data_IF_709587385224
#
_entry.id   IF_709587385224
#
_cell.length_a   1.000
_cell.length_b   1.000
_cell.length_c   1.000
_cell.angle_alpha   90.00
_cell.angle_beta   90.00
_cell.angle_gamma   90.00
#
_symmetry.space_group_name_H-M   'P 1'
#
loop_
_entity.id
_entity.type
_entity.pdbx_description
1 polymer ?
#
# COMPACT_ATOMS: atom_id res chain seq x y z
N UNK A 1 35.36 59.94 35.21
CA UNK A 1 36.16 58.29 34.99
C UNK A 1 34.87 57.48 34.56
N UNK A 2 33.62 57.60 35.19
CA UNK A 2 32.38 56.73 35.24
C UNK A 2 31.94 56.21 34.00
N UNK A 3 32.30 57.19 32.82
CA UNK A 3 31.28 57.38 31.44
C UNK A 3 31.93 56.02 30.60
N UNK A 4 33.75 55.86 30.52
CA UNK A 4 34.40 55.18 30.24
C UNK A 4 33.83 53.76 30.32
N UNK A 5 33.46 53.32 31.76
CA UNK A 5 33.29 52.12 32.36
C UNK A 5 31.97 51.87 31.72
N UNK A 6 31.07 52.69 31.20
CA UNK A 6 29.61 52.07 31.26
C UNK A 6 29.51 51.85 29.56
N UNK A 7 30.25 52.51 28.71
CA UNK A 7 30.61 52.33 27.32
C UNK A 7 31.32 51.40 27.20
N UNK A 8 32.47 50.71 27.89
CA UNK A 8 33.30 49.33 27.97
C UNK A 8 31.85 48.03 28.03
N UNK A 9 31.09 48.35 29.22
CA UNK A 9 30.22 47.60 29.99
C UNK A 9 29.15 47.06 28.94
N UNK A 10 28.86 48.37 28.45
CA UNK A 10 27.58 47.96 26.84
C UNK A 10 28.18 47.22 25.85
N UNK A 11 29.50 47.90 25.09
CA UNK A 11 30.17 46.78 24.41
C UNK A 11 30.40 45.10 24.66
N UNK A 12 30.46 44.93 25.52
CA UNK A 12 30.73 43.49 26.29
C UNK A 12 29.66 43.31 26.38
N UNK A 13 28.65 43.53 27.04
CA UNK A 13 27.47 42.98 26.66
C UNK A 13 26.50 42.75 25.43
N UNK A 14 26.78 43.82 24.74
CA UNK A 14 26.46 43.64 23.23
C UNK A 14 27.07 42.30 22.41
N UNK A 15 28.56 42.54 22.29
CA UNK A 15 29.38 41.18 22.09
C UNK A 15 28.99 39.72 22.13
N UNK A 16 28.67 39.93 23.82
CA UNK A 16 28.20 38.92 24.54
C UNK A 16 26.27 38.67 23.69
N UNK A 17 25.91 38.98 23.48
CA UNK A 17 24.23 39.33 23.00
C UNK A 17 24.78 38.41 21.42
N UNK A 18 25.15 38.99 20.78
CA UNK A 18 25.73 38.84 19.54
C UNK A 18 26.49 37.47 19.32
N UNK A 19 27.27 37.06 20.30
CA UNK A 19 28.13 35.93 20.26
C UNK A 19 27.06 34.43 20.56
N UNK A 20 26.37 34.71 21.85
CA UNK A 20 25.05 34.40 21.73
C UNK A 20 24.50 33.57 20.86
N UNK A 21 24.00 35.10 20.24
CA UNK A 21 23.13 34.43 18.96
C UNK A 21 23.64 33.84 17.61
N UNK A 22 24.93 33.58 17.92
CA UNK A 22 25.66 32.76 16.71
C UNK A 22 26.08 31.69 17.23
N UNK A 23 25.78 31.09 18.39
CA UNK A 23 26.01 29.61 19.20
C UNK A 23 24.39 28.82 19.15
N UNK A 24 23.59 29.48 18.39
CA UNK A 24 22.26 28.83 18.40
C UNK A 24 21.62 28.64 17.47
N UNK A 25 22.88 29.03 16.02
CA UNK A 25 22.39 28.31 14.67
C UNK A 25 22.66 27.10 14.72
N UNK A 26 22.10 25.97 15.32
CA UNK A 26 22.05 24.77 15.10
C UNK A 26 21.03 24.39 13.58
N UNK A 27 21.58 24.10 12.92
CA UNK A 27 20.97 23.92 12.03
C UNK A 27 20.36 22.59 12.53
N UNK A 28 18.97 22.38 12.54
CA UNK A 28 18.01 21.11 12.68
C UNK A 28 18.10 20.67 11.24
N UNK A 29 18.93 20.26 10.67
CA UNK A 29 18.91 19.08 9.08
C UNK A 29 17.62 17.74 9.66
N UNK A 30 16.61 18.20 9.09
CA UNK A 30 15.54 16.84 9.53
C UNK A 30 15.75 16.03 8.05
N UNK A 31 15.62 14.88 8.38
CA UNK A 31 16.03 13.56 7.88
C UNK A 31 14.85 12.78 7.48
N UNK A 32 14.57 12.45 6.35
CA UNK A 32 13.90 11.53 5.56
C UNK A 32 14.34 10.30 6.16
N UNK A 33 13.70 9.14 6.35
CA UNK A 33 14.17 7.73 6.57
C UNK A 33 12.98 6.51 6.55
N UNK A 34 13.30 5.65 6.17
CA UNK A 34 12.43 4.32 5.55
C UNK A 34 12.85 3.34 5.85
N UNK A 35 11.96 2.05 6.64
CA UNK A 35 12.74 0.83 6.74
C UNK A 35 11.83 0.14 6.40
N UNK A 36 11.50 -1.38 5.91
CA UNK A 36 10.93 -2.39 6.02
C UNK A 36 10.93 -3.71 5.88
N UNK A 37 10.15 -4.52 7.45
CA UNK A 37 10.45 -5.36 7.91
C UNK A 37 10.52 -6.78 7.28
N UNK A 38 10.79 -6.81 5.96
CA UNK A 38 10.79 -7.78 5.41
C UNK A 38 11.58 -8.10 4.24
N UNK A 39 13.02 -8.79 4.19
CA UNK A 39 13.77 -8.87 2.88
C UNK A 39 13.64 -9.30 2.05
N UNK A 40 12.72 -10.66 1.82
CA UNK A 40 11.90 -11.36 0.61
C UNK A 40 11.01 -12.33 1.00
N UNK A 41 10.00 -12.27 0.16
CA UNK A 41 9.15 -12.60 0.12
C UNK A 41 9.04 -13.95 -0.98
N UNK A 42 8.72 -15.08 -0.62
CA UNK A 42 8.92 -16.63 -1.85
C UNK A 42 7.95 -17.05 -1.41
N UNK A 43 7.09 -17.36 -2.67
CA UNK A 43 5.10 -17.66 -2.73
C UNK A 43 6.44 -19.10 -3.16
N UNK A 44 6.16 -20.26 -1.58
CA UNK A 44 5.99 -21.86 -2.27
C UNK A 44 5.48 -22.29 -3.12
N UNK A 45 4.12 -22.03 -3.01
CA UNK A 45 3.08 -22.69 -3.81
C UNK A 45 2.69 -21.76 -5.24
N UNK A 46 3.05 -22.82 -6.09
CA UNK A 46 2.22 -22.26 -7.78
C UNK A 46 1.15 -21.47 -7.74
N UNK A 47 1.28 -20.23 -8.11
CA UNK A 47 0.17 -18.94 -8.64
C UNK A 47 -0.39 -19.40 -9.78
N UNK A 48 -1.74 -19.77 -10.12
CA UNK A 48 -2.38 -20.01 -11.03
C UNK A 48 -3.30 -18.53 -11.28
N UNK A 49 -3.03 -18.72 -12.73
CA UNK A 49 -3.78 -17.93 -13.32
C UNK A 49 -5.61 -17.94 -13.27
N UNK A 50 -5.79 -16.48 -13.10
CA UNK A 50 -7.11 -15.76 -12.42
C UNK A 50 -7.17 -15.72 -10.92
N UNK A 51 -6.61 -16.47 -10.10
CA UNK A 51 -6.48 -16.48 -8.73
C UNK A 51 -6.16 -15.12 -7.88
N UNK A 52 -6.43 -14.99 -7.07
CA UNK A 52 -6.63 -13.82 -6.20
C UNK A 52 -6.12 -14.05 -4.51
N UNK A 53 -4.81 -13.83 -4.92
CA UNK A 53 -3.54 -14.29 -3.58
C UNK A 53 -3.41 -13.27 -2.62
N UNK A 54 -3.15 -13.78 -0.91
CA UNK A 54 -3.06 -12.89 0.14
C UNK A 54 -1.54 -13.13 0.21
N UNK A 55 -0.35 -12.18 -0.01
CA UNK A 55 1.22 -12.10 0.46
C UNK A 55 1.14 -12.10 1.72
N UNK A 56 2.27 -11.91 2.09
CA UNK A 56 2.37 -11.81 3.26
C UNK A 56 2.48 -10.60 3.47
N UNK A 57 2.09 -9.98 4.64
CA UNK A 57 1.97 -7.99 5.33
C UNK A 57 3.25 -7.68 5.13
N UNK A 58 3.83 -6.60 5.01
CA UNK A 58 5.05 -5.80 5.08
C UNK A 58 4.76 -4.64 6.12
N UNK A 59 5.96 -4.51 7.36
CA UNK A 59 5.33 -3.29 7.41
C UNK A 59 6.45 -1.96 7.18
N UNK A 60 6.41 -0.98 7.40
CA UNK A 60 7.10 0.15 7.00
C UNK A 60 7.59 1.13 7.90
N UNK A 61 8.52 1.71 8.18
CA UNK A 61 8.80 1.91 9.78
C UNK A 61 9.45 3.78 9.08
N UNK A 62 9.20 4.59 9.88
CA UNK A 62 9.95 5.94 9.94
C UNK A 62 11.14 5.54 10.45
N UNK A 63 12.31 5.73 9.93
CA UNK A 63 13.25 5.64 10.50
C UNK A 63 14.04 7.24 10.12
N UNK A 64 12.98 8.21 10.34
CA UNK A 64 13.70 9.31 9.76
C UNK A 64 12.85 10.09 11.03
N UNK A 65 13.02 11.46 11.28
CA UNK A 65 12.53 12.44 12.16
C UNK A 65 11.69 13.61 12.14
N UNK A 66 10.93 13.11 10.82
CA UNK A 66 9.82 13.83 10.07
C UNK A 66 8.72 13.11 9.51
N UNK A 67 7.63 13.90 10.00
CA UNK A 67 6.47 13.00 9.62
C UNK A 67 6.53 12.97 8.42
N UNK A 68 6.42 11.58 7.82
CA UNK A 68 6.25 11.22 6.43
C UNK A 68 5.25 11.01 6.27
N UNK A 69 4.80 10.87 4.68
CA UNK A 69 3.94 10.26 4.01
C UNK A 69 4.59 9.22 3.13
N UNK A 70 4.06 7.82 3.08
CA UNK A 70 4.81 7.10 2.43
C UNK A 70 3.52 6.52 1.30
N UNK A 71 4.40 6.14 0.14
CA UNK A 71 3.59 5.15 -0.71
C UNK A 71 4.10 3.81 -1.39
N UNK A 72 3.52 2.82 -1.42
CA UNK A 72 3.57 1.44 -1.73
C UNK A 72 3.65 1.25 -3.60
N UNK A 73 4.72 0.58 -3.79
CA UNK A 73 4.89 0.38 -5.52
C UNK A 73 5.66 -0.81 -5.65
N UNK A 74 5.75 -0.95 -6.70
CA UNK A 74 6.33 -2.27 -7.39
C UNK A 74 7.48 -1.82 -8.85
N UNK A 75 8.59 -2.00 -8.49
CA UNK A 75 9.80 -1.67 -9.28
C UNK A 75 10.33 -3.01 -9.26
N UNK A 76 10.92 -2.92 -10.94
CA UNK A 76 11.80 -3.91 -11.38
C UNK A 76 13.21 -3.68 -11.96
N UNK A 77 14.12 -4.56 -11.69
CA UNK A 77 15.71 -4.44 -12.10
C UNK A 77 15.87 -5.12 -13.69
N UNK A 78 16.55 -4.66 -14.23
CA UNK A 78 17.37 -5.10 -15.57
C UNK A 78 17.90 -6.01 -15.16
N UNK A 79 18.64 -6.66 -14.21
CA UNK A 79 19.84 -7.96 -14.53
C UNK A 79 18.74 -9.16 -13.73
N UNK A 80 17.92 -9.37 -13.62
CA UNK A 80 17.02 -10.38 -13.05
C UNK A 80 16.84 -11.34 -14.54
N UNK A 81 16.76 -12.37 -14.97
CA UNK A 81 16.02 -12.67 -16.01
C UNK A 81 15.15 -13.49 -15.92
N UNK A 82 13.94 -13.38 -14.84
CA UNK A 82 12.84 -14.20 -14.32
C UNK A 82 11.71 -12.47 -15.15
N UNK A 83 10.42 -13.66 -15.21
CA UNK A 83 9.63 -12.51 -15.77
C UNK A 83 8.84 -11.55 -15.03
N UNK A 84 8.32 -10.46 -15.42
CA UNK A 84 8.55 -8.98 -14.66
C UNK A 84 6.56 -9.12 -14.58
N UNK A 85 6.33 -9.29 -13.06
CA UNK A 85 4.90 -8.99 -13.52
C UNK A 85 3.95 -7.79 -13.53
N UNK A 86 3.03 -7.03 -14.33
CA UNK A 86 2.59 -6.05 -14.29
C UNK A 86 2.16 -5.52 -13.46
N UNK A 87 2.00 -4.12 -12.86
CA UNK A 87 2.28 -3.51 -11.84
C UNK A 87 0.55 -3.77 -11.18
N UNK A 88 -0.28 -3.41 -11.77
CA UNK A 88 -1.62 -3.52 -11.49
C UNK A 88 -1.93 -4.91 -11.30
N UNK A 89 -0.99 -5.79 -11.12
CA UNK A 89 -1.42 -7.55 -10.42
C UNK A 89 -1.55 -7.34 -8.61
N UNK A 90 -1.01 -5.67 -8.82
CA UNK A 90 -0.77 -5.72 -6.62
C UNK A 90 -1.65 -4.82 -6.64
N UNK A 91 -2.52 -4.86 -5.40
CA UNK A 91 -2.95 -3.97 -4.79
C UNK A 91 -2.67 -3.37 -3.27
N UNK A 92 -2.69 -2.64 -2.73
CA UNK A 92 -1.85 -2.21 -1.59
C UNK A 92 -2.80 -1.53 -0.60
N UNK A 93 -3.07 -1.99 0.86
CA UNK A 93 -4.03 -1.51 1.86
C UNK A 93 -3.05 -1.47 3.08
N UNK A 94 -2.78 -0.33 3.28
CA UNK A 94 -2.94 1.08 2.91
C UNK A 94 -2.35 1.25 1.77
N UNK A 95 -2.62 2.07 0.42
CA UNK A 95 -1.69 2.43 -0.57
C UNK A 95 -0.66 3.27 -0.43
N UNK A 96 -1.07 4.58 0.24
CA UNK A 96 -0.79 5.80 1.16
C UNK A 96 -0.87 6.07 2.17
N UNK A 97 0.20 6.23 3.32
CA UNK A 97 -0.34 6.49 4.76
C UNK A 97 1.11 7.30 5.49
N UNK A 98 0.71 8.36 6.15
CA UNK A 98 1.47 9.38 7.05
C UNK A 98 2.38 8.26 8.41
N UNK A 99 3.22 8.50 8.63
CA UNK A 99 3.71 7.83 9.62
C UNK A 99 4.81 8.84 10.22
N UNK A 100 4.47 8.80 11.57
CA UNK A 100 5.46 9.36 12.05
C UNK A 100 6.57 9.26 12.71
N UNK A 101 7.76 9.82 13.09
CA UNK A 101 9.22 9.18 13.77
C UNK A 101 8.95 8.35 14.64
N UNK A 102 9.78 7.20 14.55
CA UNK A 102 10.24 5.52 15.11
C UNK A 102 8.53 4.88 15.16
N UNK A 103 7.35 5.65 14.54
CA UNK A 103 6.02 4.25 14.28
C UNK A 103 6.39 3.15 13.10
N UNK A 104 5.23 2.76 12.85
CA UNK A 104 5.21 1.72 11.78
C UNK A 104 4.06 1.67 11.52
N UNK A 105 3.48 1.41 9.73
CA UNK A 105 2.29 1.28 9.54
C UNK A 105 2.26 -0.47 8.80
N UNK A 106 1.73 -1.60 9.57
CA UNK A 106 1.47 -2.12 8.29
C UNK A 106 0.69 -2.51 7.11
N UNK A 107 1.00 -3.09 6.12
CA UNK A 107 0.34 -2.75 5.13
C UNK A 107 0.26 -4.29 4.59
N UNK A 108 -1.50 -4.14 4.04
CA UNK A 108 -1.55 -5.92 3.49
C UNK A 108 -1.86 -5.73 1.68
N UNK A 109 -1.22 -7.00 1.51
CA UNK A 109 -0.13 -6.93 0.36
C UNK A 109 -1.43 -8.12 -0.67
N UNK A 110 -2.34 -7.53 -1.71
CA UNK A 110 -3.07 -8.57 -2.24
C UNK A 110 -2.78 -8.69 -3.88
N UNK A 111 -2.06 -9.72 -4.37
CA UNK A 111 -2.13 -9.90 -5.70
C UNK A 111 -3.01 -10.36 -6.67
N UNK A 112 -3.39 -10.31 -7.71
CA UNK A 112 -4.37 -10.70 -8.49
C UNK A 112 -3.96 -11.07 -9.71
N UNK A 113 -3.27 -12.62 -9.82
CA UNK A 113 -3.10 -13.27 -11.22
C UNK A 113 -4.03 -13.02 -12.22
N UNK A 114 -3.35 -12.70 -13.65
CA UNK A 114 -4.57 -12.21 -15.16
C UNK A 114 -4.81 -13.26 -15.46
N UNK A 115 -5.74 -13.26 -16.10
CA UNK A 115 -5.98 -14.61 -16.76
C UNK A 115 -5.89 -15.26 -17.79
N UNK A 116 -4.62 -14.14 -18.38
CA UNK A 116 -3.57 -14.92 -19.35
C UNK A 116 -2.44 -14.40 -18.77
N UNK A 117 -1.03 -14.87 -19.05
CA UNK A 117 0.03 -14.54 -18.61
C UNK A 117 1.12 -15.73 -18.86
N UNK A 118 2.20 -15.72 -19.16
CA UNK A 118 3.62 -16.14 -19.78
C UNK A 118 3.65 -16.81 -18.46
N UNK A 119 3.83 -18.42 -18.68
CA UNK A 119 4.01 -19.32 -17.51
C UNK A 119 5.50 -18.98 -17.24
N UNK A 120 5.70 -19.10 -15.86
CA UNK A 120 7.62 -19.47 -15.52
C UNK A 120 7.38 -18.62 -13.84
N UNK A 121 8.63 -18.24 -13.60
CA UNK A 121 9.28 -17.73 -12.52
C UNK A 121 9.23 -16.26 -12.69
N UNK A 122 8.77 -16.00 -12.06
CA UNK A 122 8.30 -13.76 -11.52
C UNK A 122 9.04 -13.41 -10.82
N UNK A 123 9.41 -12.64 -11.13
CA UNK A 123 10.33 -11.52 -9.84
C UNK A 123 10.10 -9.86 -9.85
N UNK A 124 9.88 -9.81 -8.49
CA UNK A 124 9.23 -7.98 -8.48
C UNK A 124 10.24 -7.20 -7.39
N UNK A 125 10.11 -5.88 -6.92
CA UNK A 125 10.31 -5.89 -5.64
C UNK A 125 9.25 -5.00 -5.22
N UNK A 126 8.92 -5.76 -3.97
CA UNK A 126 7.78 -4.11 -3.17
C UNK A 126 8.18 -3.38 -2.88
N UNK A 127 7.96 -1.67 -3.43
CA UNK A 127 8.76 -0.75 -2.28
C UNK A 127 7.73 0.01 -2.22
N UNK A 128 8.54 0.42 -0.91
CA UNK A 128 7.74 1.82 -0.76
C UNK A 128 9.14 2.65 -0.11
N UNK A 129 8.26 3.97 -0.58
CA UNK A 129 9.42 5.09 -0.31
C UNK A 129 8.55 6.85 -0.15
N UNK A 130 9.07 7.61 0.35
CA UNK A 130 8.21 8.85 0.88
C UNK A 130 7.29 9.33 -0.49
N UNK A 131 6.24 9.81 -0.65
CA UNK A 131 5.46 10.27 -2.04
C UNK A 131 5.73 11.67 -1.96
N UNK A 132 6.38 12.02 -3.31
CA UNK A 132 7.00 13.70 -3.76
C UNK A 132 5.91 14.62 -3.25
N UNK A 133 6.41 15.67 -2.20
CA UNK A 133 5.48 16.44 -2.05
C UNK A 133 6.30 17.48 -3.23
N UNK A 134 5.09 18.35 -3.87
CA UNK A 134 5.79 19.39 -4.88
C UNK A 134 6.41 20.70 -4.59
N UNK A 135 7.16 20.52 -3.68
CA UNK A 135 7.69 21.77 -2.50
C UNK A 135 9.47 21.86 -3.74
N UNK A 136 9.90 23.09 -3.79
CA UNK A 136 10.70 23.52 -4.82
C UNK A 136 12.14 22.67 -3.50
N UNK A 137 12.90 21.84 -4.04
CA UNK A 137 14.01 21.56 -3.53
C UNK A 137 14.03 20.14 -2.85
N UNK A 138 12.53 19.32 -3.68
CA UNK A 138 12.70 17.74 -2.85
C UNK A 138 13.88 16.78 -3.38
N UNK A 139 14.81 16.27 -2.36
CA UNK A 139 15.28 15.15 -2.04
C UNK A 139 14.64 14.38 -2.90
N UNK A 140 15.63 13.30 -4.10
CA UNK A 140 15.40 11.85 -3.96
C UNK A 140 15.00 10.77 -2.61
N UNK A 141 14.21 10.84 -2.26
CA UNK A 141 13.59 10.11 -0.92
C UNK A 141 13.93 9.08 -0.57
N UNK A 142 15.10 8.54 -0.03
CA UNK A 142 15.30 6.79 0.77
C UNK A 142 14.08 6.12 -0.16
N UNK A 143 13.84 5.21 -0.38
CA UNK A 143 12.94 3.62 -0.65
C UNK A 143 14.07 2.80 -0.20
N UNK A 144 12.74 1.85 0.33
CA UNK A 144 13.14 0.46 0.82
C UNK A 144 11.84 -0.48 -0.01
N UNK A 145 12.94 -2.01 -0.29
CA UNK A 145 12.21 -2.64 -1.09
C UNK A 145 12.56 -4.25 -0.53
N UNK A 146 11.60 -4.88 -0.26
CA UNK A 146 11.53 -6.48 -0.59
C UNK A 146 11.56 -7.37 -1.79
N UNK A 147 12.21 -8.38 -1.69
CA UNK A 147 12.36 -9.09 -3.29
C UNK A 147 11.42 -9.56 -3.11
N UNK A 148 10.31 -9.84 -4.34
CA UNK A 148 8.77 -10.76 -4.15
C UNK A 148 9.45 -11.74 -5.67
N UNK A 149 9.32 -13.44 -4.76
CA UNK A 149 9.39 -14.52 -5.62
C UNK A 149 8.13 -15.37 -6.19
N UNK A 150 7.81 -15.67 -6.72
CA UNK A 150 6.68 -16.51 -7.09
C UNK A 150 6.89 -17.31 -8.73
N UNK A 151 6.05 -18.60 -8.95
CA UNK A 151 5.70 -19.02 -10.37
C UNK A 151 4.44 -19.09 -11.17
N UNK A 152 4.39 -18.94 -11.98
CA UNK A 152 3.14 -18.89 -12.52
C UNK A 152 2.95 -20.15 -13.32
N UNK A 153 1.81 -20.61 -12.70
CA UNK A 153 1.37 -22.22 -13.85
C UNK A 153 0.73 -22.03 -14.86
N UNK A 154 0.26 -22.55 -15.94
CA UNK A 154 0.07 -22.84 -17.16
C UNK A 154 -1.53 -22.68 -16.45
N UNK A 155 -2.51 -22.54 -16.96
CA UNK A 155 -4.45 -23.11 -17.29
C UNK A 155 -5.07 -22.56 -18.26
N UNK A 156 -5.56 -23.29 -18.63
CA UNK A 156 -7.01 -22.86 -19.42
C UNK A 156 -8.14 -21.76 -19.39
N UNK A 157 -8.00 -20.60 -20.17
CA UNK A 157 -8.88 -20.23 -20.27
C UNK A 157 -9.74 -20.35 -19.14
N UNK A 158 -11.25 -21.19 -19.46
CA UNK A 158 -11.89 -22.10 -18.66
C UNK A 158 -11.52 -22.16 -17.25
N UNK A 159 -10.45 -22.41 -17.14
CA UNK A 159 -9.68 -22.70 -15.80
C UNK A 159 -9.35 -21.36 -14.65
N UNK A 160 -9.08 -20.90 -15.48
CA UNK A 160 -8.72 -19.26 -14.95
C UNK A 160 -9.56 -18.31 -14.61
N UNK A 161 -10.83 -18.35 -15.60
CA UNK A 161 -12.02 -17.94 -14.99
C UNK A 161 -12.89 -18.38 -14.15
N UNK A 162 -12.70 -20.13 -13.53
CA UNK A 162 -13.24 -20.43 -12.60
C UNK A 162 -12.74 -20.31 -11.48
N UNK A 163 -11.25 -20.07 -11.42
CA UNK A 163 -10.41 -20.21 -10.09
C UNK A 163 -10.38 -18.58 -9.70
N UNK A 164 -10.65 -17.33 -10.88
CA UNK A 164 -10.81 -15.99 -10.38
C UNK A 164 -12.15 -16.14 -9.81
N UNK A 165 -13.33 -16.94 -10.35
CA UNK A 165 -14.96 -16.42 -9.47
C UNK A 165 -14.39 -17.64 -8.03
N UNK A 166 -13.48 -18.77 -7.78
CA UNK A 166 -14.00 -18.94 -6.62
C UNK A 166 -12.80 -18.23 -5.23
N UNK A 167 -12.10 -17.77 -6.14
CA UNK A 167 -10.83 -16.97 -5.46
C UNK A 167 -11.47 -15.58 -4.93
N UNK A 168 -12.45 -15.47 -5.96
CA UNK A 168 -13.30 -14.01 -5.03
C UNK A 168 -14.14 -14.23 -3.82
N UNK A 169 -14.92 -15.29 -4.28
CA UNK A 169 -15.96 -15.92 -3.25
C UNK A 169 -15.21 -16.24 -2.20
N UNK A 170 -13.69 -17.15 -1.75
CA UNK A 170 -12.66 -17.23 -0.93
C UNK A 170 -12.00 -15.83 -0.02
N UNK A 171 -11.82 -15.08 -1.18
CA UNK A 171 -11.59 -13.79 -0.15
C UNK A 171 -12.55 -13.19 0.14
N UNK A 172 -13.73 -12.96 0.06
CA UNK A 172 -14.95 -11.68 0.25
C UNK A 172 -15.48 -12.56 0.97
N UNK A 173 -15.64 -13.97 1.37
CA UNK A 173 -16.43 -14.92 2.41
C UNK A 173 -16.30 -14.23 3.46
N UNK A 174 -17.48 -13.84 4.48
CA UNK A 174 -18.63 -14.87 3.62
C UNK A 174 -19.53 -13.54 3.10
N UNK A 175 -19.29 -12.32 3.02
CA UNK A 175 -20.55 -11.54 2.93
C UNK A 175 -20.52 -11.74 0.88
N UNK A 176 -19.93 -12.38 0.31
CA UNK A 176 -20.10 -13.31 -1.35
C UNK A 176 -21.03 -14.02 -0.91
N UNK A 177 -21.20 -14.52 -0.28
CA UNK A 177 -22.55 -15.86 0.12
C UNK A 177 -23.69 -15.11 0.12
N UNK A 178 -23.85 -13.85 1.15
CA UNK A 178 -24.96 -13.68 1.37
C UNK A 178 -25.36 -12.25 0.10
N UNK A 179 -24.78 -12.02 -0.66
CA UNK A 179 -25.34 -11.20 -1.36
C UNK A 179 -25.84 -12.11 -2.62
N UNK A 180 -25.54 -13.71 -3.08
CA UNK A 180 -25.69 -14.20 -3.63
C UNK A 180 -27.07 -14.70 -3.06
N UNK A 181 -27.01 -15.25 -2.32
CA UNK A 181 -28.11 -15.57 -1.35
C UNK A 181 -29.63 -14.85 -1.81
N UNK A 182 -29.30 -13.49 -1.64
CA UNK A 182 -30.48 -12.18 -1.71
C UNK A 182 -30.55 -12.21 -2.80
N UNK A 183 -29.55 -12.40 -4.05
CA UNK A 183 -29.76 -12.14 -5.23
C UNK A 183 -30.65 -13.15 -6.16
N UNK A 184 -30.81 -14.89 -5.21
CA UNK A 184 -31.64 -15.71 -5.34
C UNK A 184 -33.23 -15.54 -5.24
N UNK A 185 -32.93 -14.96 -3.73
CA UNK A 185 -34.15 -14.57 -3.21
C UNK A 185 -35.16 -13.67 -3.86
N UNK A 186 -34.31 -12.44 -4.66
CA UNK A 186 -35.36 -11.66 -5.56
C UNK A 186 -35.55 -12.17 -6.77
N UNK A 187 -35.13 -13.21 -7.40
CA UNK A 187 -34.78 -13.69 -8.56
C UNK A 187 -36.24 -15.06 -7.99
N UNK A 188 -36.62 -15.73 -7.14
CA UNK A 188 -37.57 -16.43 -7.01
C UNK A 188 -38.99 -15.34 -6.70
N UNK A 189 -38.35 -14.61 -5.95
CA UNK A 189 -39.30 -13.39 -5.37
C UNK A 189 -40.14 -12.92 -7.06
N UNK A 190 -39.74 -12.51 -7.98
CA UNK A 190 -39.69 -12.21 -9.41
C UNK A 190 -40.43 -13.05 -10.38
N UNK A 191 -39.95 -14.60 -9.92
CA UNK A 191 -40.67 -15.70 -10.83
C UNK A 191 -42.14 -16.38 -9.56
N UNK A 192 -42.13 -16.05 -8.73
CA UNK A 192 -43.18 -16.36 -8.11
C UNK A 192 -44.65 -15.33 -8.11
N UNK A 193 -44.01 -14.04 -8.40
CA UNK A 193 -44.55 -12.38 -8.33
C UNK A 193 -45.61 -13.24 -10.25
N UNK A 194 -44.88 -13.42 -11.05
CA UNK A 194 -45.02 -13.29 -12.45
C UNK A 194 -45.62 -14.62 -12.51
N UNK A 195 -45.79 -15.80 -11.81
CA UNK A 195 -46.63 -16.61 -12.23
C UNK A 195 -47.55 -16.96 -11.12
N UNK A 196 -48.00 -15.91 -10.03
CA UNK A 196 -48.90 -16.53 -9.24
C UNK A 196 -49.79 -14.97 -9.09
N UNK A 197 -49.88 -14.28 -10.28
CA UNK A 197 -50.66 -13.39 -10.31
C UNK A 197 -52.03 -13.83 -10.00
N UNK A 198 -52.26 -13.74 -8.18
CA UNK A 198 -53.86 -14.03 -7.65
C UNK A 198 -54.98 -13.23 -7.98
N UNK A 199 -55.85 -13.70 -8.76
CA UNK A 199 -56.85 -13.40 -9.08
C UNK A 199 -57.91 -13.42 -7.94
N UNK A 200 -58.10 -12.85 -7.33
CA UNK A 200 -58.70 -12.65 -6.41
C UNK A 200 -60.58 -12.23 -6.78
N UNK A 201 -60.97 -12.99 -7.30
CA UNK A 201 -62.27 -13.35 -7.34
C UNK A 201 -63.16 -12.86 -6.42
N UNK A 202 -63.06 -11.70 -5.86
CA UNK A 202 -64.22 -11.55 -4.45
C UNK A 202 -65.43 -11.76 -4.83
N UNK A 203 -66.35 -12.73 -4.29
CA UNK A 203 -67.52 -12.77 -4.80
C UNK A 203 -68.42 -12.24 -3.51
N UNK A 204 -69.25 -11.12 -3.63
CA UNK A 204 -69.49 -10.19 -3.25
C UNK A 204 -71.09 -10.86 -2.49
N UNK A 205 -71.52 -11.10 -1.73
CA UNK A 205 -72.49 -11.31 -0.79
C UNK A 205 -73.42 -10.11 -1.16
#
# INVERSE_FOLDING_TARGET
MDTYFHIQRSLFLFFFIVFAFFLFSIIASAKVGVGMGAGEIRLTEPIKLGGIYQLPSVRIFNTGDEITTYGMGVAFHQDYHQLRPAKEWFSFNPAIFTVSPGESQEVFITMTAPLKGEPGDYFAFIESGPVPTNAPGTSVGVAVATKLFFTLVPANIFQAISFRVSSFFAAYSPWSWGGLGLLILIILFMIVRKFFSFNIAMRKQ
#
